data_IF_262696676454
#
_entry.id   IF_262696676454
#
_cell.length_a   1.000
_cell.length_b   1.000
_cell.length_c   1.000
_cell.angle_alpha   90.00
_cell.angle_beta   90.00
_cell.angle_gamma   90.00
#
_symmetry.space_group_name_H-M   'P 1'
#
loop_
_entity.id
_entity.type
_entity.pdbx_description
1 polymer ?
#
# COMPACT_ATOMS: atom_id res chain seq x y z
N UNK A 1 -5.93 -13.86 4.90
CA UNK A 1 -5.42 -12.34 5.31
C UNK A 1 -6.61 -11.64 5.85
N UNK A 2 -6.04 -11.49 6.55
CA UNK A 2 -6.74 -10.27 7.57
C UNK A 2 -7.27 -9.03 7.31
N UNK A 3 -7.65 -8.22 7.02
CA UNK A 3 -8.29 -6.88 6.87
C UNK A 3 -7.42 -6.23 7.63
N UNK A 4 -6.67 -5.28 7.14
CA UNK A 4 -6.36 -3.98 7.96
C UNK A 4 -6.78 -2.65 7.66
N UNK A 5 -6.18 -1.92 8.90
CA UNK A 5 -6.59 -0.45 8.69
C UNK A 5 -5.85 0.31 7.48
N UNK A 6 -4.85 -0.02 6.65
CA UNK A 6 -4.76 0.14 5.64
C UNK A 6 -4.38 -1.11 4.45
N UNK A 7 -5.86 -0.77 3.76
CA UNK A 7 -6.29 -1.82 2.93
C UNK A 7 -5.91 -2.27 1.65
N UNK A 8 -5.73 -0.80 1.22
CA UNK A 8 -4.62 -0.54 0.24
C UNK A 8 -3.34 -1.06 -0.27
N UNK A 9 -2.95 -1.79 1.47
CA UNK A 9 -1.26 -2.47 1.43
C UNK A 9 -2.07 -3.79 1.66
N UNK A 10 -3.06 -4.45 1.54
CA UNK A 10 -3.51 -5.76 2.21
C UNK A 10 -2.86 -6.29 0.69
N UNK A 11 -1.93 -7.58 0.71
CA UNK A 11 -1.51 -7.86 -0.72
C UNK A 11 -0.82 -9.18 -0.33
N UNK A 12 -1.19 -10.22 -1.15
CA UNK A 12 -0.72 -11.52 -1.02
C UNK A 12 0.74 -11.72 -1.71
N UNK A 13 0.72 -11.44 -3.17
CA UNK A 13 1.50 -11.05 -3.79
C UNK A 13 1.93 -9.42 -4.20
N UNK A 14 3.42 -9.12 -4.28
CA UNK A 14 3.42 -7.82 -4.66
C UNK A 14 4.32 -7.67 -5.88
N UNK A 15 2.94 -7.61 -6.69
CA UNK A 15 3.49 -7.80 -8.25
C UNK A 15 4.81 -6.94 -8.80
N UNK A 16 5.03 -5.94 -7.92
CA UNK A 16 6.25 -5.03 -8.68
C UNK A 16 7.27 -5.60 -8.21
N UNK A 17 7.41 -6.89 -7.32
CA UNK A 17 8.63 -7.68 -6.55
C UNK A 17 9.70 -8.15 -7.18
N UNK A 18 9.21 -9.06 -8.43
CA UNK A 18 9.66 -9.16 -9.57
C UNK A 18 10.71 -8.50 -9.70
N UNK A 19 10.49 -7.11 -10.50
CA UNK A 19 11.73 -6.04 -11.40
C UNK A 19 12.48 -5.78 -10.42
N UNK A 20 12.13 -5.84 -9.01
CA UNK A 20 13.61 -5.51 -8.16
C UNK A 20 14.41 -6.61 -8.06
N UNK A 21 13.89 -8.58 -8.26
CA UNK A 21 14.19 -9.23 -8.28
C UNK A 21 15.01 -9.65 -9.63
N UNK A 22 14.54 -9.11 -10.44
CA UNK A 22 15.67 -9.27 -11.82
C UNK A 22 16.77 -8.26 -11.57
N UNK A 23 16.62 -7.15 -10.90
CA UNK A 23 17.99 -6.11 -10.55
C UNK A 23 18.54 -7.04 -9.66
N UNK A 24 18.45 -7.41 -8.76
CA UNK A 24 19.03 -8.06 -7.51
C UNK A 24 19.93 -9.25 -8.23
N UNK A 25 19.29 -9.79 -9.02
CA UNK A 25 19.62 -10.99 -10.14
C UNK A 25 20.81 -10.71 -11.44
N UNK A 26 21.06 -9.29 -11.43
CA UNK A 26 22.14 -8.82 -12.34
C UNK A 26 21.61 -8.84 -13.54
N UNK A 27 19.88 -8.69 -13.39
CA UNK A 27 19.08 -8.65 -15.17
C UNK A 27 19.10 -10.20 -15.63
N UNK A 28 19.15 -11.41 -14.53
CA UNK A 28 19.38 -12.82 -15.50
C UNK A 28 17.78 -12.96 -15.47
N UNK A 29 16.98 -13.00 -15.96
CA UNK A 29 15.67 -13.09 -17.05
C UNK A 29 15.26 -15.06 -16.56
N UNK A 30 16.12 -15.88 -16.86
CA UNK A 30 16.00 -17.18 -16.72
C UNK A 30 15.88 -17.81 -15.21
N UNK A 31 16.91 -17.00 -14.55
CA UNK A 31 17.09 -17.31 -13.17
C UNK A 31 15.78 -16.50 -11.85
N UNK A 32 15.35 -15.70 -12.36
CA UNK A 32 13.97 -15.02 -11.82
C UNK A 32 12.81 -15.73 -12.04
N UNK A 33 12.52 -16.11 -13.38
CA UNK A 33 11.59 -17.62 -13.93
C UNK A 33 11.80 -18.48 -13.04
N UNK A 34 12.77 -19.13 -13.01
CA UNK A 34 13.00 -20.25 -12.26
C UNK A 34 12.46 -20.04 -10.98
N UNK A 35 13.05 -19.26 -10.51
CA UNK A 35 13.16 -18.54 -8.85
C UNK A 35 10.90 -18.19 -8.50
N UNK A 36 10.33 -18.13 -9.61
CA UNK A 36 9.40 -17.48 -9.40
C UNK A 36 8.68 -18.55 -9.77
N UNK A 37 8.88 -19.68 -10.97
CA UNK A 37 8.43 -20.80 -10.70
C UNK A 37 8.02 -21.90 -9.69
N UNK A 38 9.50 -22.25 -8.94
CA UNK A 38 9.20 -22.68 -7.88
C UNK A 38 8.59 -22.12 -6.59
N UNK A 39 8.69 -20.84 -6.69
CA UNK A 39 7.99 -19.91 -5.07
C UNK A 39 5.87 -20.10 -5.84
N UNK A 40 5.98 -20.41 -6.76
CA UNK A 40 4.24 -21.01 -6.94
C UNK A 40 4.03 -22.80 -6.75
N UNK A 41 5.02 -23.48 -6.14
CA UNK A 41 4.68 -24.58 -5.94
C UNK A 41 5.54 -24.85 -4.31
N UNK A 42 6.12 -24.24 -3.78
CA UNK A 42 6.70 -24.14 -2.41
C UNK A 42 7.16 -22.81 -1.99
N UNK A 43 7.71 -23.10 0.05
CA UNK A 43 8.53 -22.20 0.37
C UNK A 43 9.75 -21.57 -0.67
N UNK A 44 9.93 -20.61 -0.88
CA UNK A 44 11.46 -20.45 -1.42
C UNK A 44 11.85 -18.90 -1.20
N UNK A 45 13.79 -19.12 -0.81
CA UNK A 45 14.17 -18.27 -0.39
C UNK A 45 15.19 -17.62 -1.21
N UNK A 46 15.53 -16.43 -1.18
CA UNK A 46 16.12 -15.83 -2.44
C UNK A 46 17.67 -16.50 -1.87
N UNK A 47 18.93 -16.31 -2.82
CA UNK A 47 19.92 -16.39 -2.85
C UNK A 47 20.71 -15.45 -2.16
N UNK A 48 21.77 -15.67 -1.26
CA UNK A 48 22.64 -15.06 -0.59
C UNK A 48 23.02 -13.46 -1.33
N UNK A 49 23.42 -13.83 -2.44
CA UNK A 49 23.91 -12.34 -2.73
C UNK A 49 22.83 -11.94 -3.29
N UNK A 50 21.98 -12.20 -4.57
CA UNK A 50 20.43 -11.54 -4.39
C UNK A 50 20.17 -10.67 -3.22
N UNK A 51 20.29 -11.41 -2.25
CA UNK A 51 19.52 -10.78 -0.70
C UNK A 51 20.50 -9.84 -0.30
N UNK A 52 21.94 -10.24 -0.37
CA UNK A 52 23.04 -9.08 0.18
C UNK A 52 22.48 -7.81 -0.35
N UNK A 53 22.90 -7.80 -1.77
CA UNK A 53 22.30 -6.69 -2.46
C UNK A 53 21.03 -5.64 -2.20
N UNK A 54 19.93 -6.08 -1.76
CA UNK A 54 18.76 -5.86 -1.62
C UNK A 54 18.90 -5.26 -0.03
N UNK A 55 19.80 -5.91 0.82
CA UNK A 55 19.45 -5.26 1.74
C UNK A 55 20.47 -4.22 2.26
N UNK A 56 21.79 -4.08 1.36
CA UNK A 56 22.51 -2.94 0.93
C UNK A 56 21.50 -1.64 0.65
N UNK A 57 20.09 -1.47 0.03
CA UNK A 57 19.53 -0.41 -0.67
C UNK A 57 18.25 -0.41 0.25
N UNK A 58 17.73 -1.30 0.66
CA UNK A 58 16.35 -1.53 1.01
C UNK A 58 16.10 -2.00 3.16
N UNK A 59 15.81 -1.26 3.65
CA UNK A 59 15.35 -1.79 4.71
C UNK A 59 13.48 -2.08 5.09
N UNK A 60 13.34 -2.95 5.48
CA UNK A 60 11.96 -2.74 5.63
C UNK A 60 11.35 -3.14 7.12
N UNK A 61 10.06 -2.72 7.48
CA UNK A 61 9.06 -2.24 8.83
C UNK A 61 8.36 -2.40 8.48
N UNK A 62 7.39 -3.51 9.63
CA UNK A 62 6.18 -4.40 9.88
C UNK A 62 5.27 -3.05 10.74
N UNK A 63 3.96 -2.91 10.45
CA UNK A 63 3.19 -1.77 11.42
C UNK A 63 1.91 -2.77 11.35
N UNK A 64 1.39 -2.43 12.70
CA UNK A 64 0.10 -3.51 12.84
C UNK A 64 -1.16 -2.13 13.44
N UNK A 65 -2.24 -2.77 13.03
CA UNK A 65 -3.14 -1.66 13.32
C UNK A 65 -3.37 -0.97 14.21
N UNK A 66 -3.06 -1.05 15.93
CA UNK A 66 -2.83 -0.68 17.05
C UNK A 66 -2.01 0.48 17.03
N UNK A 67 -0.27 0.02 16.28
CA UNK A 67 0.36 1.18 16.15
C UNK A 67 0.06 1.98 14.82
N UNK A 68 -0.68 1.58 13.71
CA UNK A 68 -0.90 2.78 13.26
C UNK A 68 -1.92 3.68 14.02
N UNK A 69 -2.83 3.40 14.32
CA UNK A 69 -3.96 4.35 15.35
C UNK A 69 -2.57 5.22 16.80
N UNK A 70 -1.93 5.13 16.97
CA UNK A 70 -0.77 5.60 17.74
C UNK A 70 -0.88 6.87 16.74
N UNK A 71 0.41 6.54 15.66
CA UNK A 71 0.77 7.14 14.63
C UNK A 71 0.05 8.46 14.84
N UNK A 72 -1.30 8.09 14.10
CA UNK A 72 -2.33 9.18 13.86
C UNK A 72 -2.53 10.09 14.92
N UNK A 73 -2.66 9.50 16.13
CA UNK A 73 -2.95 10.35 17.30
C UNK A 73 -1.44 11.49 17.43
N UNK A 74 -0.27 10.69 17.48
CA UNK A 74 0.89 11.31 17.92
C UNK A 74 1.72 12.34 16.87
N UNK A 75 1.38 12.17 15.20
CA UNK A 75 1.65 12.89 14.36
C UNK A 75 1.23 14.41 14.64
N UNK A 76 -0.53 14.06 14.36
CA UNK A 76 -1.73 15.12 14.94
C UNK A 76 -1.10 15.89 16.34
N UNK A 77 -0.46 15.09 17.39
CA UNK A 77 -0.57 15.88 18.47
C UNK A 77 1.02 17.03 18.02
N UNK A 78 2.14 16.66 17.32
CA UNK A 78 3.20 17.17 17.11
C UNK A 78 3.12 18.00 16.08
N UNK A 79 2.81 17.80 15.02
CA UNK A 79 2.34 18.38 13.66
C UNK A 79 1.40 19.14 13.89
N UNK A 80 0.02 18.54 14.26
CA UNK A 80 -1.12 19.06 13.53
C UNK A 80 -1.50 18.34 12.40
N UNK A 81 -0.35 17.90 12.12
CA UNK A 81 -1.25 17.11 10.81
C UNK A 81 -2.08 15.59 10.79
N UNK A 82 -3.03 15.52 9.95
CA UNK A 82 -3.94 14.19 10.47
C UNK A 82 -3.42 13.44 9.49
N UNK A 83 -2.98 11.68 9.82
CA UNK A 83 -2.47 11.43 8.38
C UNK A 83 -3.64 9.85 8.35
N UNK A 84 -3.85 9.49 7.00
CA UNK A 84 -4.44 8.27 6.95
C UNK A 84 -3.41 7.33 6.99
N UNK A 85 -4.21 5.69 7.21
CA UNK A 85 -3.58 4.82 7.84
C UNK A 85 -2.25 4.11 7.03
N UNK A 86 -2.33 4.70 5.66
CA UNK A 86 -0.85 4.38 4.79
C UNK A 86 0.15 5.36 5.06
N UNK A 87 -0.24 6.11 5.13
CA UNK A 87 0.62 7.74 5.63
C UNK A 87 1.27 7.14 7.18
N UNK A 88 0.42 6.93 8.09
CA UNK A 88 0.41 6.39 9.13
C UNK A 88 2.28 5.13 9.26
N UNK A 89 1.37 4.03 8.22
CA UNK A 89 2.09 2.78 8.42
C UNK A 89 3.98 3.45 7.76
N UNK A 90 3.84 4.27 6.97
CA UNK A 90 5.42 4.77 6.23
C UNK A 90 6.05 5.83 7.30
N UNK A 91 5.14 6.26 7.73
CA UNK A 91 5.64 7.13 9.05
C UNK A 91 6.19 6.47 10.17
N UNK A 92 5.68 5.38 10.64
CA UNK A 92 6.38 4.28 11.70
C UNK A 92 7.56 3.85 11.24
N UNK A 93 7.27 3.26 9.45
CA UNK A 93 8.42 2.48 9.26
C UNK A 93 9.42 3.51 8.96
N UNK A 94 9.51 4.51 8.48
CA UNK A 94 10.64 5.60 8.23
C UNK A 94 11.43 5.68 9.82
N UNK A 95 10.41 5.97 10.55
CA UNK A 95 10.92 6.79 12.21
C UNK A 95 12.19 4.93 12.69
N UNK A 96 11.20 3.83 12.61
CA UNK A 96 12.40 2.88 13.09
C UNK A 96 13.38 2.05 12.12
N UNK A 97 13.56 2.44 10.73
CA UNK A 97 14.06 1.77 9.66
C UNK A 97 15.03 2.79 9.45
N UNK A 98 15.08 3.83 10.08
CA UNK A 98 16.03 4.68 9.13
C UNK A 98 17.35 5.00 9.68
N UNK A 99 18.31 4.30 9.12
CA UNK A 99 19.47 3.93 9.46
C UNK A 99 20.66 5.09 9.32
N UNK A 100 20.10 6.39 9.16
CA UNK A 100 21.05 7.42 9.60
C UNK A 100 20.42 8.70 9.88
N UNK A 101 20.37 9.74 10.75
CA UNK A 101 19.63 10.31 11.89
C UNK A 101 20.34 11.53 11.17
N UNK A 102 21.38 11.63 10.33
CA UNK A 102 21.39 13.34 9.77
C UNK A 102 21.32 13.31 8.34
N UNK A 103 20.19 12.68 7.80
CA UNK A 103 20.14 12.28 6.55
C UNK A 103 18.51 12.42 6.37
N UNK A 104 17.92 13.37 5.75
CA UNK A 104 16.61 14.34 5.87
C UNK A 104 15.83 12.90 5.36
N UNK A 105 14.61 12.75 6.16
CA UNK A 105 13.77 11.57 5.88
C UNK A 105 12.89 12.05 5.34
N UNK A 106 12.17 11.84 3.90
CA UNK A 106 11.18 11.94 3.07
C UNK A 106 9.91 10.76 3.57
N UNK A 107 8.82 10.87 3.98
CA UNK A 107 7.72 9.70 3.60
C UNK A 107 6.51 10.41 2.64
N UNK A 108 6.06 9.11 1.96
CA UNK A 108 5.08 9.75 1.38
C UNK A 108 3.71 9.33 1.61
N UNK A 109 3.10 10.57 1.51
CA UNK A 109 1.52 10.71 2.09
C UNK A 109 1.00 10.19 0.49
N UNK A 110 0.46 8.83 0.87
CA UNK A 110 -0.09 7.90 -0.01
C UNK A 110 -1.77 8.16 -0.59
N UNK A 111 -2.41 8.93 1.00
CA UNK A 111 -4.13 9.10 0.68
C UNK A 111 -4.31 10.30 1.36
N UNK A 112 -5.16 11.18 0.85
CA UNK A 112 -5.90 11.81 1.97
C UNK A 112 -6.34 11.55 2.95
N UNK A 113 -6.94 11.34 4.21
CA UNK A 113 -7.21 10.95 5.57
C UNK A 113 -8.90 10.85 5.53
N UNK A 114 -9.53 11.59 4.40
CA UNK A 114 -11.21 11.40 3.70
C UNK A 114 -10.97 10.57 3.63
N UNK A 115 -10.29 9.66 2.83
CA UNK A 115 -10.53 8.65 2.54
C UNK A 115 -10.54 7.44 2.88
N UNK A 116 -9.85 7.33 4.61
CA UNK A 116 -9.97 6.71 5.10
C UNK A 116 -10.47 6.82 6.69
N UNK A 117 -11.35 7.49 6.45
CA UNK A 117 -12.57 8.12 7.75
C UNK A 117 -12.47 7.56 8.72
N UNK A 118 -12.98 6.22 8.64
CA UNK A 118 -12.67 4.90 9.51
C UNK A 118 -11.44 4.74 10.68
N UNK A 119 -10.37 4.79 10.36
CA UNK A 119 -9.07 4.74 11.08
C UNK A 119 -8.69 5.95 11.64
N UNK A 120 -9.41 7.25 11.00
CA UNK A 120 -8.99 8.41 11.83
C UNK A 120 -10.06 8.52 12.96
N UNK A 121 -11.23 8.07 12.87
CA UNK A 121 -12.57 8.03 14.07
C UNK A 121 -12.61 6.79 14.87
N UNK A 122 -11.40 5.75 14.61
CA UNK A 122 -10.84 4.65 15.89
C UNK A 122 -9.76 5.54 16.08
N UNK A 123 -9.33 6.48 15.55
CA UNK A 123 -7.96 7.22 16.37
C UNK A 123 -8.71 7.93 17.69
N UNK A 124 -9.45 8.26 17.50
CA UNK A 124 -10.37 9.56 18.36
C UNK A 124 -10.82 10.77 18.01
N UNK A 125 -10.59 11.16 16.59
CA UNK A 125 -10.81 12.23 15.93
C UNK A 125 -12.71 12.10 15.22
N UNK A 126 -13.22 13.16 15.07
CA UNK A 126 -14.29 13.41 14.50
C UNK A 126 -14.45 12.84 12.59
N UNK A 127 -12.96 12.46 12.16
CA UNK A 127 -12.91 12.61 10.74
C UNK A 127 -12.46 14.13 10.69
N UNK A 128 -12.25 14.11 8.65
CA UNK A 128 -11.10 14.95 7.86
C UNK A 128 -12.25 15.45 7.14
N UNK A 129 -12.76 16.45 7.13
CA UNK A 129 -13.59 17.09 5.77
C UNK A 129 -13.25 16.63 4.39
N UNK A 130 -14.14 16.57 3.26
CA UNK A 130 -13.73 16.61 2.01
C UNK A 130 -12.91 18.34 1.59
N UNK A 131 -11.82 17.85 0.81
CA UNK A 131 -11.43 19.02 -0.12
C UNK A 131 -12.18 20.44 -0.59
N UNK A 132 -12.74 21.46 -0.23
CA UNK A 132 -13.70 22.47 -0.59
C UNK A 132 -14.32 22.21 -2.10
N UNK A 133 -13.15 21.69 -2.74
CA UNK A 133 -13.68 21.58 -4.11
C UNK A 133 -14.30 20.46 -4.82
N UNK A 134 -14.63 19.25 -3.68
CA UNK A 134 -15.08 17.94 -3.60
C UNK A 134 -16.17 18.07 -1.91
N UNK A 135 -16.56 18.84 -1.83
CA UNK A 135 -17.47 19.16 -0.79
C UNK A 135 -19.15 18.59 -1.20
N UNK A 136 -19.46 18.22 -2.27
CA UNK A 136 -20.50 18.18 -2.89
C UNK A 136 -20.52 16.76 -3.13
N UNK A 137 -19.16 15.93 -3.09
CA UNK A 137 -18.93 14.75 -4.01
C UNK A 137 -20.36 14.08 -3.55
N UNK A 138 -20.47 13.53 -2.49
CA UNK A 138 -21.85 12.28 -1.73
C UNK A 138 -22.91 12.77 -3.00
N UNK A 139 -23.14 13.81 -2.85
CA UNK A 139 -24.59 14.19 -3.53
C UNK A 139 -24.29 14.10 -4.93
N UNK A 140 -23.13 13.82 -5.58
CA UNK A 140 -23.43 13.93 -7.20
C UNK A 140 -24.05 12.54 -7.35
N UNK A 141 -24.72 12.62 -8.92
CA UNK A 141 -25.31 11.51 -8.94
C UNK A 141 -24.00 10.23 -9.83
N UNK A 142 -24.30 8.99 -9.06
CA UNK A 142 -23.81 8.09 -9.47
C UNK A 142 -23.89 7.17 -10.65
N UNK A 143 -23.09 6.81 -11.34
CA UNK A 143 -23.40 6.43 -12.93
C UNK A 143 -22.60 4.75 -12.81
N UNK A 144 -23.64 3.82 -12.69
CA UNK A 144 -22.60 2.61 -13.01
C UNK A 144 -23.99 1.60 -13.24
N UNK A 145 -23.64 0.34 -13.87
CA UNK A 145 -24.46 -0.55 -14.56
C UNK A 145 -24.11 -2.16 -13.52
N UNK A 146 -25.22 -2.65 -12.54
CA UNK A 146 -24.78 -3.20 -11.79
C UNK A 146 -24.47 -5.06 -13.14
N UNK A 147 -24.18 -6.02 -13.02
CA UNK A 147 -23.94 -7.01 -13.49
C UNK A 147 -23.94 -8.25 -12.66
N UNK A 148 -24.34 -9.57 -13.39
CA UNK A 148 -23.83 -10.38 -12.19
C UNK A 148 -22.63 -11.32 -12.38
N UNK A 149 -22.08 -12.10 -11.77
CA UNK A 149 -20.65 -12.28 -11.40
C UNK A 149 -19.97 -13.33 -12.57
N UNK A 150 -20.39 -13.20 -13.70
CA UNK A 150 -20.49 -14.12 -14.81
C UNK A 150 -19.43 -13.32 -16.04
N UNK A 151 -18.20 -14.18 -16.06
CA UNK A 151 -17.58 -13.88 -16.81
C UNK A 151 -17.79 -13.26 -18.09
N UNK A 152 -19.13 -14.53 -19.10
CA UNK A 152 -19.69 -13.91 -20.55
C UNK A 152 -20.73 -12.44 -20.09
N UNK A 153 -21.33 -12.24 -18.91
CA UNK A 153 -21.80 -11.00 -18.88
C UNK A 153 -20.92 -10.15 -18.86
N UNK A 154 -19.87 -9.62 -18.20
CA UNK A 154 -19.03 -8.90 -17.90
C UNK A 154 -18.53 -8.50 -19.73
N UNK A 155 -18.15 -10.07 -20.45
CA UNK A 155 -17.43 -9.93 -21.64
C UNK A 155 -18.57 -9.09 -22.42
N UNK A 156 -19.54 -9.53 -22.82
CA UNK A 156 -20.52 -8.87 -23.40
C UNK A 156 -20.85 -7.76 -23.32
N UNK A 157 -20.67 -6.99 -22.26
CA UNK A 157 -21.32 -5.66 -21.63
C UNK A 157 -20.03 -4.73 -22.28
N UNK A 158 -18.87 -5.11 -22.30
CA UNK A 158 -17.37 -4.56 -22.49
C UNK A 158 -17.36 -4.73 -24.29
N UNK A 159 -18.10 -5.57 -24.78
CA UNK A 159 -18.02 -5.74 -26.34
C UNK A 159 -19.24 -4.79 -27.02
N UNK A 160 -20.36 -4.44 -26.28
CA UNK A 160 -21.27 -3.95 -26.51
C UNK A 160 -20.95 -2.60 -26.33
N UNK A 161 -20.22 -1.74 -25.44
CA UNK A 161 -20.07 -0.52 -24.88
C UNK A 161 -18.22 -0.12 -25.55
N UNK A 162 -17.88 -0.70 -26.15
CA UNK A 162 -16.77 -0.03 -27.05
C UNK A 162 -16.68 0.64 -28.07
N UNK A 163 -15.86 1.73 -28.46
CA UNK A 163 -16.00 2.92 -28.95
C UNK A 163 -15.41 2.08 -30.10
#
# INVERSE_FOLDING_TARGET
>A
MAATLAPSMDIVVSSNFERLLFDAYDRDGLAVAALLERFQQEPTALADAPLAKLREKFASYSVDDATILEVIRDAHKRTGEMLDPHTATGYRAAERARADQSTPMITLATAHPAKFAEAVVKAGFPGVPLPPHMEDLIEREERYTVLPAELAAVQQYVAENRR
#
